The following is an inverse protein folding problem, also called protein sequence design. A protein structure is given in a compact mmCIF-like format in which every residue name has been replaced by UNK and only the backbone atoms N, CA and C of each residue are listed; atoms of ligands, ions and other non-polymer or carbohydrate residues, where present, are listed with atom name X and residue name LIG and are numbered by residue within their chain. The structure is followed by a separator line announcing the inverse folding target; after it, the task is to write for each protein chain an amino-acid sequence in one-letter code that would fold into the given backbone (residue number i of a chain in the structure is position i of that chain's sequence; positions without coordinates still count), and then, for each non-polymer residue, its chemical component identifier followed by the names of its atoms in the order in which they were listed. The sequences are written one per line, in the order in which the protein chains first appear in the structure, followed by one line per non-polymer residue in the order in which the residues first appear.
data_IF_855368883998
#
_entry.id   IF_855368883998
#
_cell.length_a   1.000
_cell.length_b   1.000
_cell.length_c   1.000
_cell.angle_alpha   90.00
_cell.angle_beta   90.00
_cell.angle_gamma   90.00
#
_symmetry.space_group_name_H-M   'P 1'
#
loop_
_entity.id
_entity.type
_entity.pdbx_description
1 polymer ?
#
# COMPACT_ATOMS: atom_id res chain seq x y z
N UNK A 1 2.63 10.94 -0.40
CA UNK A 1 3.01 11.44 1.24
C UNK A 1 4.71 10.90 1.37
N UNK A 2 5.46 12.22 2.12
CA UNK A 2 6.46 12.17 2.81
C UNK A 2 6.63 11.23 4.18
N UNK A 3 6.96 9.71 4.14
CA UNK A 3 7.96 9.45 5.16
C UNK A 3 8.90 9.53 5.54
N UNK A 4 9.17 9.44 6.99
CA UNK A 4 10.22 9.75 7.98
C UNK A 4 10.00 7.89 8.44
N UNK A 5 11.34 7.34 8.46
CA UNK A 5 11.57 6.35 9.00
C UNK A 5 12.54 6.95 10.34
N UNK A 6 11.97 6.21 11.72
CA UNK A 6 12.48 6.37 12.93
C UNK A 6 12.90 5.52 13.22
N UNK A 7 14.25 5.52 13.44
CA UNK A 7 14.85 4.30 14.51
C UNK A 7 15.44 4.91 15.50
N UNK A 8 15.19 4.44 16.82
CA UNK A 8 15.33 4.50 18.32
C UNK A 8 16.07 3.97 18.88
N UNK A 9 17.47 3.98 19.75
CA UNK A 9 18.48 3.25 20.20
C UNK A 9 19.12 2.00 19.29
N UNK A 10 18.90 2.49 18.08
CA UNK A 10 19.41 0.88 17.32
C UNK A 10 21.40 1.11 17.83
N UNK A 11 21.39 -0.21 17.93
CA UNK A 11 22.70 -0.37 18.75
C UNK A 11 23.71 -1.43 17.33
N UNK A 12 22.82 -1.93 16.57
CA UNK A 12 23.55 -2.51 15.52
C UNK A 12 23.80 -1.45 14.39
N UNK A 13 24.95 -1.19 13.74
CA UNK A 13 25.73 -0.63 12.91
C UNK A 13 25.32 -1.12 11.36
N UNK A 14 25.12 -2.68 11.25
CA UNK A 14 24.65 -3.21 9.67
C UNK A 14 22.98 -3.08 9.49
N UNK A 15 22.30 -2.84 11.09
CA UNK A 15 20.69 -2.12 10.41
C UNK A 15 20.81 -1.28 10.67
N UNK A 16 21.40 -0.19 11.11
CA UNK A 16 21.26 1.00 10.79
C UNK A 16 21.71 1.28 8.92
N UNK A 17 22.73 0.57 8.86
CA UNK A 17 23.28 0.83 7.33
C UNK A 17 22.40 0.30 6.60
N UNK A 18 21.35 -0.84 6.55
CA UNK A 18 20.08 -1.23 5.97
C UNK A 18 18.95 -0.58 5.69
N UNK A 19 18.95 -0.24 6.57
CA UNK A 19 17.48 0.97 7.31
C UNK A 19 17.74 2.16 6.29
N UNK A 20 19.10 2.94 6.33
CA UNK A 20 19.41 4.09 5.59
C UNK A 20 19.47 3.64 4.09
N UNK A 21 19.41 2.64 3.68
CA UNK A 21 19.25 1.82 2.07
C UNK A 21 17.61 1.77 2.16
N UNK A 22 17.28 1.24 2.46
CA UNK A 22 15.62 0.88 2.81
C UNK A 22 14.92 2.52 2.38
N UNK A 23 15.38 3.31 3.61
CA UNK A 23 14.58 4.68 2.87
C UNK A 23 15.13 5.37 1.79
N UNK A 24 16.08 5.30 1.06
CA UNK A 24 16.43 5.94 0.06
C UNK A 24 16.09 4.90 -1.07
N UNK A 25 15.51 3.28 -1.27
CA UNK A 25 14.89 2.53 -1.98
C UNK A 25 13.35 3.34 -1.97
N UNK A 26 13.05 3.71 -0.90
CA UNK A 26 11.09 4.11 -1.35
C UNK A 26 10.90 5.68 -0.60
N UNK A 27 12.17 6.22 -0.82
CA UNK A 27 11.66 7.99 -0.72
C UNK A 27 11.62 8.19 0.34
N UNK A 28 12.27 7.63 1.45
CA UNK A 28 11.74 8.21 2.27
C UNK A 28 13.13 8.84 3.85
N UNK A 29 12.81 9.79 4.26
CA UNK A 29 13.51 10.57 5.26
C UNK A 29 14.19 9.68 5.95
N UNK A 30 15.46 9.74 6.68
CA UNK A 30 15.57 9.01 7.81
C UNK A 30 16.08 9.47 9.05
N UNK A 31 15.65 9.48 10.23
CA UNK A 31 15.75 10.36 11.64
C UNK A 31 16.35 9.24 12.16
N UNK A 32 17.30 9.68 13.45
CA UNK A 32 17.35 8.76 14.56
C UNK A 32 17.28 9.65 16.14
N UNK A 33 16.80 8.81 16.81
CA UNK A 33 16.47 9.33 17.91
C UNK A 33 17.91 8.32 19.29
N UNK A 34 18.45 9.22 19.90
CA UNK A 34 19.28 8.99 20.28
C UNK A 34 20.35 7.31 20.11
N UNK A 35 20.88 7.34 18.73
CA UNK A 35 21.61 6.14 18.10
C UNK A 35 22.74 5.78 19.34
N UNK A 36 23.06 4.77 19.71
CA UNK A 36 23.94 3.78 20.32
C UNK A 36 25.07 3.02 19.11
N UNK A 37 24.40 2.97 17.57
CA UNK A 37 25.28 2.46 16.78
C UNK A 37 26.27 3.45 16.19
N UNK A 38 27.58 3.18 15.96
CA UNK A 38 28.52 4.56 15.34
C UNK A 38 27.72 4.82 14.12
N UNK A 39 27.73 6.08 13.22
CA UNK A 39 27.42 5.74 11.64
C UNK A 39 28.49 5.61 10.56
N UNK A 40 29.99 5.82 11.42
CA UNK A 40 31.17 5.39 10.67
C UNK A 40 31.42 4.53 10.40
N UNK A 41 30.82 3.36 11.42
CA UNK A 41 31.26 2.08 10.94
C UNK A 41 31.47 1.08 10.17
N UNK A 42 32.20 0.30 9.38
CA UNK A 42 32.22 -0.56 8.35
C UNK A 42 31.25 -1.13 8.44
N UNK A 43 30.40 -1.94 8.73
CA UNK A 43 28.71 -2.43 8.89
C UNK A 43 27.97 -1.66 8.36
N UNK A 44 27.74 0.29 8.74
CA UNK A 44 26.80 0.92 8.78
C UNK A 44 27.27 1.52 7.11
N UNK A 45 28.23 1.43 7.19
CA UNK A 45 29.02 1.87 5.52
C UNK A 45 28.54 1.01 4.62
N UNK A 46 29.00 0.18 4.55
CA UNK A 46 28.67 -1.45 3.86
C UNK A 46 27.64 -1.99 3.38
N UNK A 47 26.62 -1.80 4.78
CA UNK A 47 24.82 -2.67 4.72
C UNK A 47 23.88 -0.81 4.01
N UNK A 48 24.70 -0.03 4.49
CA UNK A 48 24.02 1.58 3.72
C UNK A 48 24.52 1.48 2.12
N UNK A 49 25.48 0.74 0.88
CA UNK A 49 25.68 0.00 -0.31
C UNK A 49 24.85 1.47 -1.16
N UNK A 50 25.15 2.36 -1.42
CA UNK A 50 24.56 3.47 -1.80
C UNK A 50 23.74 4.90 -1.54
N UNK A 51 23.78 4.46 -0.15
CA UNK A 51 22.36 5.37 0.95
C UNK A 51 23.87 5.91 1.66
N UNK A 52 25.18 5.96 1.47
CA UNK A 52 26.05 6.90 2.75
C UNK A 52 25.79 8.09 3.25
N UNK A 53 24.96 8.75 2.21
CA UNK A 53 24.95 10.30 1.81
C UNK A 53 23.77 10.32 3.08
N UNK A 54 22.80 9.14 3.05
CA UNK A 54 21.62 9.52 3.95
C UNK A 54 22.48 9.98 5.55
N UNK A 55 23.23 8.50 5.85
CA UNK A 55 23.71 8.16 6.80
C UNK A 55 24.60 9.77 7.29
N UNK A 56 25.12 9.98 6.52
CA UNK A 56 26.01 11.14 6.63
C UNK A 56 25.17 12.80 6.92
N UNK A 57 24.22 12.93 6.65
CA UNK A 57 23.46 13.58 6.48
C UNK A 57 22.22 13.84 7.76
N UNK A 58 22.04 12.66 8.05
CA UNK A 58 20.85 11.81 8.97
C UNK A 58 20.96 13.10 10.54
N UNK A 59 19.34 13.29 10.57
CA UNK A 59 18.99 14.18 11.74
C UNK A 59 19.09 13.25 12.87
N UNK A 60 19.85 13.59 14.12
CA UNK A 60 19.65 13.04 14.95
C UNK A 60 19.27 13.92 16.10
N UNK A 61 18.33 13.15 17.08
CA UNK A 61 17.19 13.81 17.70
C UNK A 61 18.27 13.06 19.16
N UNK A 62 17.44 13.97 20.62
CA UNK A 62 17.95 13.24 21.82
C UNK A 62 16.45 12.36 22.30
N UNK A 63 15.58 12.89 22.47
CA UNK A 63 14.11 12.46 22.29
C UNK A 63 13.04 11.75 21.39
N UNK A 64 12.10 10.80 21.61
CA UNK A 64 11.27 10.96 20.47
C UNK A 64 10.07 12.09 20.65
N UNK A 65 10.16 13.08 21.64
CA UNK A 65 9.56 13.73 21.67
C UNK A 65 9.28 15.34 20.56
N UNK A 66 10.75 14.92 20.28
CA UNK A 66 11.15 16.25 19.53
C UNK A 66 10.56 15.87 17.31
N UNK A 67 10.03 14.67 17.24
CA UNK A 67 9.23 14.22 16.32
C UNK A 67 8.01 14.69 16.15
N UNK A 68 6.73 15.24 16.65
CA UNK A 68 5.76 15.77 17.15
C UNK A 68 5.79 16.65 16.09
N UNK A 69 6.85 17.85 16.38
CA UNK A 69 6.58 19.09 15.50
C UNK A 69 6.84 18.84 14.14
N UNK A 70 7.52 17.49 13.71
CA UNK A 70 8.13 17.52 12.40
C UNK A 70 7.19 16.44 11.56
N UNK A 71 6.02 15.91 12.21
CA UNK A 71 5.13 15.06 11.62
C UNK A 71 3.99 15.35 11.64
N UNK A 72 2.98 14.66 11.15
CA UNK A 72 1.90 14.84 11.83
C UNK A 72 0.84 14.08 12.23
N UNK A 73 1.23 12.43 11.80
CA UNK A 73 0.91 11.67 12.70
C UNK A 73 2.53 10.77 12.98
N UNK A 74 2.23 10.13 14.04
CA UNK A 74 3.74 9.39 14.94
C UNK A 74 2.94 7.82 14.81
N UNK A 75 3.72 7.26 14.02
CA UNK A 75 3.24 5.77 14.25
C UNK A 75 4.03 4.50 15.15
N UNK A 76 4.08 4.11 16.01
CA UNK A 76 4.60 3.28 16.09
C UNK A 76 4.80 1.27 15.46
N UNK A 77 5.58 0.80 15.36
CA UNK A 77 5.96 -0.50 14.62
C UNK A 77 6.89 -1.52 15.93
N UNK A 78 5.56 -2.31 15.87
CA UNK A 78 5.82 -3.20 17.29
C UNK A 78 4.78 -4.67 17.00
N UNK A 79 5.64 -5.40 17.50
CA UNK A 79 5.63 -7.07 17.80
C UNK A 79 3.49 -7.06 18.53
N UNK A 80 3.21 -7.86 18.16
CA UNK A 80 1.62 -8.41 18.77
C UNK A 80 1.84 -8.81 20.29
N UNK A 81 3.34 -9.63 20.29
CA UNK A 81 3.50 -10.11 21.32
C UNK A 81 4.02 -8.99 22.84
N UNK A 82 2.74 -9.40 23.95
CA UNK A 82 3.52 -9.20 25.28
C UNK A 82 2.67 -8.02 25.62
N UNK A 83 2.19 -6.47 25.20
CA UNK A 83 1.59 -5.33 25.14
C UNK A 83 0.37 -4.70 25.23
N UNK A 84 -0.71 -5.74 25.58
CA UNK A 84 -1.83 -5.09 26.16
C UNK A 84 -2.12 -4.20 27.68
N UNK A 85 -1.23 -3.31 27.67
CA UNK A 85 -1.56 -2.46 28.47
C UNK A 85 -2.28 -1.15 28.66
N UNK A 86 -2.97 -0.97 29.42
CA UNK A 86 -3.87 0.47 29.67
C UNK A 86 -3.14 1.44 29.17
N UNK A 87 -3.61 2.00 28.60
CA UNK A 87 -3.40 3.79 28.40
C UNK A 87 -2.11 3.77 26.93
N UNK A 88 -2.24 2.50 25.95
CA UNK A 88 -1.63 2.08 24.52
C UNK A 88 -2.63 2.04 23.66
N UNK A 89 -2.13 2.82 22.40
CA UNK A 89 -2.85 2.65 21.30
C UNK A 89 -3.30 1.16 20.68
N UNK A 90 -4.42 0.26 20.54
CA UNK A 90 -4.61 -0.70 19.71
C UNK A 90 -3.78 -1.17 18.99
N UNK A 91 -3.08 -2.20 18.48
CA UNK A 91 -2.52 -2.80 17.39
C UNK A 91 -3.15 -2.83 16.28
N UNK A 92 -3.05 -2.09 15.38
CA UNK A 92 -3.56 -1.93 14.17
C UNK A 92 -2.62 -2.56 12.94
N UNK A 93 -3.12 -2.95 11.83
CA UNK A 93 -2.60 -3.52 10.75
C UNK A 93 -2.68 -2.10 9.77
N UNK A 94 -2.04 -2.49 8.80
CA UNK A 94 -1.93 -1.75 7.67
C UNK A 94 -2.84 -1.31 6.86
N UNK A 95 -3.58 -2.32 6.84
CA UNK A 95 -4.83 -2.30 5.66
C UNK A 95 -6.00 -1.22 6.62
N UNK A 96 -6.04 -1.41 7.73
CA UNK A 96 -7.06 -0.98 8.51
C UNK A 96 -6.65 0.95 8.36
N UNK A 97 -5.23 0.82 9.10
CA UNK A 97 -4.78 2.51 8.89
C UNK A 97 -4.77 3.39 7.80
N UNK A 98 -4.43 2.79 6.62
CA UNK A 98 -3.77 3.36 5.28
C UNK A 98 -4.90 4.34 4.85
N UNK A 99 -5.76 4.06 5.08
CA UNK A 99 -6.50 4.81 4.33
C UNK A 99 -6.76 6.35 5.18
N UNK A 100 -6.27 5.87 6.63
CA UNK A 100 -6.00 7.44 7.66
C UNK A 100 -4.70 7.99 7.43
N UNK A 101 -3.92 7.22 7.01
CA UNK A 101 -2.38 7.69 7.18
C UNK A 101 -2.02 8.47 5.58
N UNK A 102 -3.10 8.16 4.71
CA UNK A 102 -2.73 8.82 3.22
C UNK A 102 -3.81 10.29 2.91
N UNK A 103 -3.70 10.58 4.22
CA UNK A 103 -4.63 11.82 4.39
C UNK A 103 -3.61 12.80 5.15
N UNK A 104 -2.66 12.27 6.14
CA UNK A 104 -1.44 13.11 6.47
C UNK A 104 -0.99 13.37 5.54
N UNK A 105 -0.01 14.69 6.09
CA UNK A 105 0.90 15.27 4.85
C UNK A 105 2.16 14.55 5.12
N UNK A 106 2.59 13.97 6.26
CA UNK A 106 3.89 13.83 6.76
C UNK A 106 3.73 12.83 7.96
N UNK A 107 3.98 11.22 7.78
CA UNK A 107 3.82 10.33 8.49
C UNK A 107 5.16 9.91 9.10
N UNK A 108 5.52 9.43 10.77
CA UNK A 108 6.47 9.15 11.34
C UNK A 108 6.61 7.54 11.54
N UNK A 109 6.98 6.92 10.85
CA UNK A 109 7.26 5.04 11.24
C UNK A 109 8.46 5.18 12.59
N UNK A 110 8.08 4.82 14.21
CA UNK A 110 9.11 4.96 14.80
C UNK A 110 8.84 3.19 15.14
N UNK A 111 10.59 3.08 15.11
CA UNK A 111 10.99 1.54 14.88
C UNK A 111 11.71 1.39 16.46
N UNK A 112 11.85 0.88 17.33
CA UNK A 112 12.49 0.36 18.82
C UNK A 112 13.83 -0.33 18.34
N UNK A 113 14.13 -0.42 19.07
CA UNK A 113 15.64 -1.19 19.09
C UNK A 113 15.78 -2.29 18.96
N UNK A 114 16.61 -3.48 18.90
CA UNK A 114 16.34 -4.97 18.48
C UNK A 114 16.22 -5.68 19.22
N UNK A 115 16.77 -5.01 20.44
CA UNK A 115 16.47 -5.72 21.82
C UNK A 115 15.17 -4.78 22.65
N UNK A 116 14.28 -5.86 23.01
CA UNK A 116 13.10 -4.96 23.72
C UNK A 116 12.09 -4.07 23.59
N UNK A 117 12.67 -3.51 22.01
CA UNK A 117 12.12 -2.73 21.33
C UNK A 117 11.43 -1.27 21.76
N UNK A 118 10.06 -0.37 21.34
CA UNK A 118 9.94 1.05 22.01
C UNK A 118 9.63 0.02 23.65
N UNK A 119 9.86 1.57 24.50
CA UNK A 119 8.87 1.68 25.80
C UNK A 119 7.55 1.89 26.26
N UNK A 120 7.16 1.47 26.91
CA UNK A 120 5.76 1.65 27.53
C UNK A 120 5.63 2.81 27.18
N UNK A 121 6.37 4.13 27.64
CA UNK A 121 6.01 5.26 27.86
C UNK A 121 6.49 5.90 26.14
N UNK A 122 7.45 5.34 25.16
CA UNK A 122 7.55 5.93 23.80
C UNK A 122 6.43 5.44 22.90
N UNK A 123 5.32 4.50 23.41
CA UNK A 123 4.43 3.74 22.68
C UNK A 123 3.08 4.91 22.64
N UNK A 124 3.21 5.24 24.27
CA UNK A 124 2.59 6.27 24.93
C UNK A 124 2.45 7.74 24.08
N UNK A 125 3.58 7.64 23.39
CA UNK A 125 3.85 9.40 22.84
C UNK A 125 3.70 8.91 21.23
N UNK A 126 2.96 8.28 21.12
CA UNK A 126 2.81 7.90 19.11
C UNK A 126 1.36 7.58 19.16
N UNK A 127 1.05 8.26 18.24
CA UNK A 127 -0.75 8.52 17.75
C UNK A 127 -1.52 7.12 17.37
N UNK A 128 -0.48 6.21 16.90
CA UNK A 128 -0.77 5.01 16.45
C UNK A 128 0.25 3.82 16.67
N UNK A 129 -0.54 2.42 16.68
CA UNK A 129 0.77 1.40 17.35
C UNK A 129 0.82 0.59 15.75
N UNK A 130 1.18 0.30 14.45
CA UNK A 130 1.07 -0.80 13.95
C UNK A 130 1.81 -2.11 14.09
N UNK A 131 1.36 -3.08 13.58
CA UNK A 131 1.93 -4.00 13.72
C UNK A 131 2.00 -5.22 12.19
N UNK A 132 2.96 -5.31 11.59
CA UNK A 132 3.47 -6.56 10.80
C UNK A 132 3.06 -7.61 11.03
N UNK A 133 2.34 -8.63 10.06
CA UNK A 133 1.71 -9.59 10.85
C UNK A 133 2.63 -10.72 10.05
N UNK A 134 3.20 -11.63 11.19
CA UNK A 134 4.17 -12.56 10.71
C UNK A 134 3.10 -14.04 11.86
N UNK A 135 4.48 -14.99 11.44
CA UNK A 135 3.81 -16.36 12.31
C UNK A 135 4.09 -16.01 13.87
N UNK A 136 2.94 -17.02 14.57
CA UNK A 136 2.95 -16.69 16.03
C UNK A 136 4.25 -17.49 16.43
N UNK A 137 4.79 -18.61 15.80
CA UNK A 137 6.17 -19.35 16.25
C UNK A 137 6.87 -17.72 16.25
N UNK A 138 7.28 -17.20 15.27
CA UNK A 138 8.36 -16.71 15.12
C UNK A 138 8.13 -14.68 14.84
N UNK A 139 7.69 -14.26 15.57
CA UNK A 139 6.71 -13.14 15.78
C UNK A 139 7.53 -11.73 15.44
N UNK A 140 8.87 -11.83 15.36
CA UNK A 140 9.84 -10.77 15.56
C UNK A 140 10.60 -10.49 14.30
N UNK A 141 10.60 -9.40 13.82
CA UNK A 141 11.54 -9.21 12.87
C UNK A 141 12.80 -8.63 12.92
N UNK A 142 13.51 -8.76 12.48
CA UNK A 142 15.14 -8.09 12.51
C UNK A 142 14.67 -6.27 12.22
N UNK A 143 15.14 -5.34 12.50
CA UNK A 143 14.99 -4.14 12.60
C UNK A 143 14.99 -3.54 11.09
N UNK A 144 16.11 -3.94 9.92
CA UNK A 144 16.40 -3.23 8.95
C UNK A 144 15.22 -4.11 8.43
N UNK A 145 14.39 -5.74 8.12
CA UNK A 145 13.23 -6.04 7.93
C UNK A 145 12.33 -5.12 7.94
N UNK A 146 11.79 -5.20 9.30
CA UNK A 146 11.16 -4.08 9.54
C UNK A 146 10.37 -3.00 8.97
N UNK A 147 11.83 -2.02 8.77
CA UNK A 147 11.84 -0.70 8.29
C UNK A 147 11.31 -1.06 6.69
N UNK A 148 11.98 -2.17 5.93
CA UNK A 148 12.15 -2.59 4.75
C UNK A 148 10.40 -2.85 4.22
N UNK A 149 9.74 -3.65 5.26
CA UNK A 149 8.22 -4.37 5.29
C UNK A 149 7.42 -2.87 4.94
N UNK A 150 7.83 -2.33 6.19
CA UNK A 150 6.69 -1.18 6.43
C UNK A 150 6.81 -0.19 5.50
N UNK A 151 7.76 0.64 5.21
CA UNK A 151 7.64 1.12 3.89
C UNK A 151 7.20 1.12 2.50
N UNK A 152 7.60 -0.67 2.61
CA UNK A 152 6.92 -0.86 1.02
C UNK A 152 4.72 -0.93 1.15
N UNK A 153 4.33 -1.63 2.70
CA UNK A 153 3.13 -1.24 2.74
C UNK A 153 2.96 0.00 2.74
N UNK A 154 3.41 1.11 2.93
CA UNK A 154 3.22 2.43 2.87
C UNK A 154 3.21 3.44 1.55
N UNK A 155 3.85 2.67 0.74
CA UNK A 155 4.96 3.15 -0.64
C UNK A 155 3.92 3.20 -1.40
N UNK A 156 3.69 4.69 -2.00
CA UNK A 156 2.84 5.00 -3.29
C UNK A 156 3.53 4.49 -4.80
N UNK A 157 4.67 3.56 -4.82
CA UNK A 157 5.13 3.01 -5.61
C UNK A 157 4.28 2.02 -6.50
N UNK A 158 3.62 1.36 -5.28
CA UNK A 158 2.37 0.11 -6.10
C UNK A 158 1.78 0.41 -7.01
N UNK A 159 0.87 1.64 -6.56
CA UNK A 159 0.31 2.30 -7.38
C UNK A 159 0.72 3.20 -8.51
N UNK A 160 1.99 3.52 -8.70
CA UNK A 160 2.54 4.04 -9.42
C UNK A 160 3.53 2.88 -10.60
N UNK A 161 3.36 1.90 -10.23
CA UNK A 161 4.10 0.49 -10.96
C UNK A 161 2.67 -0.04 -11.61
N UNK A 162 1.94 0.01 -10.68
CA UNK A 162 0.47 -0.78 -11.31
C UNK A 162 -0.32 -0.13 -12.68
N UNK A 163 0.04 1.69 -12.63
CA UNK A 163 -0.46 2.82 -13.42
C UNK A 163 1.06 2.23 -14.60
N UNK A 164 1.63 2.03 -14.85
CA UNK A 164 3.00 2.03 -15.85
C UNK A 164 3.03 0.51 -16.20
N UNK A 165 2.56 -0.73 -15.40
CA UNK A 165 2.53 -1.54 -15.74
C UNK A 165 0.92 -2.21 -16.56
N UNK A 166 0.46 -1.51 -16.48
CA UNK A 166 -1.17 -1.07 -17.31
C UNK A 166 -1.55 -0.11 -17.97
N UNK A 167 -0.64 0.29 -18.62
CA UNK A 167 -1.37 1.71 -19.30
C UNK A 167 -2.80 1.78 -19.82
N UNK A 168 -3.68 1.21 -19.51
CA UNK A 168 -5.23 0.86 -20.07
C UNK A 168 -5.61 1.25 -18.78
N UNK A 169 -5.06 1.48 -17.40
CA UNK A 169 -5.46 1.11 -16.58
C UNK A 169 -5.03 2.70 -15.65
N UNK A 170 -4.73 3.27 -16.64
CA UNK A 170 -4.43 5.11 -16.41
C UNK A 170 -5.74 5.66 -17.16
N UNK A 171 -6.86 5.73 -17.46
CA UNK A 171 -7.80 5.82 -18.14
C UNK A 171 -8.69 5.69 -17.08
N UNK A 172 -9.57 7.01 -17.19
CA UNK A 172 -10.81 7.04 -16.23
C UNK A 172 -12.06 5.56 -16.73
N UNK A 173 -12.38 5.35 -15.66
CA UNK A 173 -13.52 4.32 -15.65
C UNK A 173 -14.55 5.30 -16.83
N UNK A 174 -14.98 4.26 -17.36
CA UNK A 174 -16.26 4.60 -18.76
C UNK A 174 -17.36 5.38 -17.66
N UNK A 175 -17.82 6.61 -18.22
CA UNK A 175 -19.12 7.25 -17.83
C UNK A 175 -20.02 6.08 -17.35
N UNK A 176 -21.07 6.38 -16.40
CA UNK A 176 -22.25 5.83 -15.83
C UNK A 176 -23.22 5.10 -17.42
N UNK A 177 -23.19 6.22 -18.09
CA UNK A 177 -23.80 6.08 -19.35
C UNK A 177 -23.16 5.21 -20.47
N UNK A 178 -22.09 4.62 -20.83
CA UNK A 178 -21.45 4.15 -21.49
C UNK A 178 -21.46 2.74 -21.26
N UNK A 179 -21.43 2.56 -20.13
CA UNK A 179 -21.42 1.08 -19.23
C UNK A 179 -22.95 0.70 -19.14
N UNK A 180 -23.87 1.37 -19.01
CA UNK A 180 -25.19 0.85 -19.66
C UNK A 180 -25.42 0.88 -20.55
N UNK A 181 -24.96 1.44 -21.54
CA UNK A 181 -25.45 1.13 -23.01
C UNK A 181 -24.85 -0.33 -23.59
N UNK A 182 -23.52 -0.37 -22.87
CA UNK A 182 -22.73 -1.73 -23.11
C UNK A 182 -23.49 -2.87 -22.61
N UNK A 183 -23.84 -2.78 -21.35
CA UNK A 183 -24.29 -3.88 -20.90
C UNK A 183 -25.72 -4.30 -20.97
N UNK A 184 -26.27 -3.20 -21.78
CA UNK A 184 -27.64 -3.28 -22.39
C UNK A 184 -27.73 -4.02 -23.90
N UNK A 185 -26.26 -3.26 -24.70
CA UNK A 185 -26.00 -4.23 -26.22
C UNK A 185 -25.51 -5.34 -25.69
N UNK A 186 -25.02 -6.03 -25.01
CA UNK A 186 -24.28 -7.22 -24.36
C UNK A 186 -25.72 -8.04 -23.98
N UNK A 187 -26.68 -8.08 -23.22
CA UNK A 187 -28.01 -8.28 -23.04
C UNK A 187 -28.47 -8.62 -24.68
N UNK A 188 -28.92 -7.79 -24.82
CA UNK A 188 -29.72 -7.39 -25.90
C UNK A 188 -29.30 -8.87 -27.49
N UNK A 189 -27.81 -8.54 -27.39
CA UNK A 189 -27.11 -9.79 -28.07
C UNK A 189 -26.77 -11.07 -27.98
N UNK A 190 -26.97 -11.29 -26.69
CA UNK A 190 -27.02 -12.52 -26.11
C UNK A 190 -28.23 -13.39 -26.00
N UNK A 191 -29.16 -12.73 -25.68
CA UNK A 191 -30.94 -12.66 -25.84
C UNK A 191 -31.22 -13.10 -27.05
N UNK A 192 -30.43 -12.30 -28.34
CA UNK A 192 -30.59 -12.93 -29.57
C UNK A 192 -30.18 -13.58 -30.17
N UNK A 193 -29.31 -14.02 -29.61
CA UNK A 193 -28.17 -15.19 -30.36
C UNK A 193 -28.79 -16.58 -29.14
N UNK A 194 -29.74 -16.70 -28.41
CA UNK A 194 -30.37 -17.55 -28.02
C UNK A 194 -29.35 -18.18 -26.84
N UNK A 195 -28.57 -17.18 -25.85
CA UNK A 195 -27.71 -17.18 -24.81
C UNK A 195 -28.43 -16.60 -23.22
N UNK A 196 -29.09 -17.37 -22.70
CA UNK A 196 -28.39 -19.27 -22.16
C UNK A 196 -29.27 -19.57 -22.74
N UNK A 197 -28.77 -20.61 -23.59
CA UNK A 197 -29.50 -21.78 -24.08
C UNK A 197 -30.15 -22.49 -22.51
N UNK A 198 -30.98 -23.95 -23.40
CA UNK A 198 -31.36 -25.32 -22.10
C UNK A 198 -30.86 -25.26 -21.28
N UNK A 199 -30.74 -25.54 -20.22
CA UNK A 199 -30.23 -26.04 -19.03
C UNK A 199 -29.14 -25.19 -18.06
N UNK A 200 -29.29 -23.39 -18.50
CA UNK A 200 -28.58 -22.26 -17.80
C UNK A 200 -28.79 -21.85 -16.35
N UNK A 201 -28.90 -21.34 -15.80
CA UNK A 201 -29.56 -20.30 -14.62
C UNK A 201 -30.08 -18.96 -15.47
N UNK A 202 -31.26 -18.78 -14.48
CA UNK A 202 -31.79 -17.23 -15.15
C UNK A 202 -30.92 -16.20 -14.99
N UNK A 203 -30.11 -16.67 -13.99
CA UNK A 203 -29.31 -15.50 -13.68
C UNK A 203 -27.75 -15.11 -14.29
N UNK A 204 -27.21 -15.82 -15.70
CA UNK A 204 -25.73 -16.02 -15.99
C UNK A 204 -25.86 -14.24 -16.58
N UNK A 205 -26.55 -14.05 -16.90
CA UNK A 205 -27.04 -12.67 -18.23
C UNK A 205 -26.29 -10.99 -16.56
N UNK A 206 -27.15 -11.84 -15.89
CA UNK A 206 -26.26 -11.06 -14.94
C UNK A 206 -25.19 -11.03 -13.79
N UNK A 207 -24.71 -12.57 -13.88
CA UNK A 207 -23.34 -12.87 -13.82
C UNK A 207 -22.80 -11.98 -14.70
N UNK A 208 -22.72 -11.97 -15.75
CA UNK A 208 -21.84 -11.17 -16.80
C UNK A 208 -21.62 -9.80 -16.63
N UNK A 209 -22.83 -9.39 -16.65
CA UNK A 209 -23.04 -8.18 -16.32
C UNK A 209 -22.08 -7.75 -14.84
N UNK A 210 -22.60 -8.36 -13.85
CA UNK A 210 -21.46 -8.36 -12.59
C UNK A 210 -20.01 -8.58 -13.01
N UNK A 211 -19.47 -9.15 -13.50
CA UNK A 211 -18.37 -9.58 -14.10
C UNK A 211 -17.57 -8.07 -15.12
N UNK A 212 -18.32 -7.42 -15.48
CA UNK A 212 -18.47 -6.41 -16.78
C UNK A 212 -18.26 -5.03 -15.75
N UNK A 213 -18.74 -4.66 -14.83
CA UNK A 213 -19.16 -3.91 -13.49
C UNK A 213 -17.55 -4.00 -12.68
N UNK A 214 -17.52 -5.13 -12.18
CA UNK A 214 -16.64 -4.89 -11.16
C UNK A 214 -15.41 -4.79 -12.29
N UNK A 215 -15.28 -5.29 -13.47
CA UNK A 215 -13.58 -4.87 -13.96
C UNK A 215 -13.16 -3.52 -14.42
N UNK A 216 -14.52 -2.46 -14.00
CA UNK A 216 -14.60 -0.94 -13.88
C UNK A 216 -13.60 -0.61 -15.86
N UNK A 217 -14.34 -0.93 -17.00
CA UNK A 217 -13.55 -0.44 -18.07
C UNK A 217 -14.03 0.89 -17.99
N UNK A 218 -12.83 1.28 -19.01
CA UNK A 218 -12.40 2.64 -19.88
C UNK A 218 -13.30 3.11 -20.62
N UNK A 219 -13.17 4.24 -21.00
CA UNK A 219 -14.31 4.75 -21.59
C UNK A 219 -13.55 3.85 -23.67
N UNK A 220 -12.29 3.86 -23.62
CA UNK A 220 -11.87 3.22 -25.03
C UNK A 220 -12.60 1.66 -24.66
N UNK A 221 -12.33 0.93 -23.87
CA UNK A 221 -12.49 -0.89 -24.22
C UNK A 221 -13.89 -0.79 -23.71
N UNK A 222 -14.95 0.17 -23.75
CA UNK A 222 -16.47 0.53 -23.50
C UNK A 222 -16.34 0.09 -25.39
N UNK A 223 -15.90 1.24 -25.75
CA UNK A 223 -15.87 1.77 -27.01
C UNK A 223 -15.89 0.72 -28.44
N UNK A 224 -14.06 -0.39 -28.04
CA UNK A 224 -13.76 -1.17 -28.40
C UNK A 224 -15.60 -2.76 -28.39
N UNK A 225 -15.27 -3.21 -27.20
CA UNK A 225 -16.43 -4.13 -26.68
C UNK A 225 -17.78 -3.54 -27.71
N UNK A 226 -18.23 -2.39 -27.60
CA UNK A 226 -19.66 -1.96 -28.47
C UNK A 226 -19.42 -2.36 -29.55
N UNK A 227 -18.29 -2.13 -31.01
CA UNK A 227 -17.68 -2.32 -32.08
C UNK A 227 -17.91 -4.02 -32.43
N UNK A 228 -17.44 -4.61 -30.79
CA UNK A 228 -17.29 -6.28 -31.50
C UNK A 228 -18.57 -6.62 -31.59
N UNK A 229 -19.18 -6.23 -30.68
CA UNK A 229 -20.95 -6.90 -30.50
C UNK A 229 -21.68 -5.96 -31.58
N UNK A 230 -21.76 -5.30 -31.92
CA UNK A 230 -22.02 -4.83 -33.79
C UNK A 230 -21.91 -5.63 -34.32
N UNK A 231 -20.46 -5.85 -34.57
CA UNK A 231 -19.76 -6.99 -35.60
C UNK A 231 -20.74 -7.96 -35.32
N UNK A 232 -20.83 -8.62 -34.21
CA UNK A 232 -21.26 -10.13 -33.89
C UNK A 232 -23.05 -10.16 -34.64
N UNK A 233 -23.70 -8.81 -34.14
CA UNK A 233 -25.54 -8.43 -34.22
C UNK A 233 -24.94 -8.18 -35.72
N UNK A 234 -24.40 -7.84 -36.93
CA UNK A 234 -24.39 -7.99 -38.25
C UNK A 234 -24.54 -9.70 -38.60
N UNK A 235 -23.34 -10.14 -38.34
CA UNK A 235 -23.06 -11.49 -38.27
C UNK A 235 -24.14 -12.12 -38.40
N UNK A 236 -25.07 -12.12 -37.12
CA UNK A 236 -26.03 -12.87 -36.89
C UNK A 236 -27.45 -12.26 -37.57
N UNK A 237 -27.21 -11.10 -38.51
CA UNK A 237 -28.95 -10.63 -38.84
C UNK A 237 -29.66 -9.66 -38.12
N UNK A 238 -28.85 -9.58 -36.72
CA UNK A 238 -29.84 -8.94 -35.07
C UNK A 238 -29.83 -7.41 -36.07
N UNK A 239 -31.26 -6.75 -35.86
CA UNK A 239 -31.14 -5.37 -35.89
C UNK A 239 -30.61 -4.52 -34.75
N UNK A 240 -30.46 -3.37 -35.11
CA UNK A 240 -30.18 -2.19 -33.98
C UNK A 240 -31.38 -2.61 -32.92
N UNK A 241 -31.30 -2.20 -32.09
CA UNK A 241 -32.88 -2.05 -30.98
C UNK A 241 -31.99 -0.38 -30.50
N UNK A 242 -33.22 0.11 -30.88
CA UNK A 242 -33.12 1.66 -30.16
C UNK A 242 -32.73 1.68 -29.22
N UNK A 243 -32.16 2.24 -28.41
CA UNK A 243 -31.91 2.40 -26.58
C UNK A 243 -33.03 3.03 -25.84
#
# INVERSE_FOLDING_TARGET
MPVLAVLVRTHNPGNLGAAARAAKNFGAELMLVDPRAPLDHADAVAFASGAEDLLRKVKRLAVLDEIAPVADDVVALSSLRGRASRGLPPPTSFKEISSSLRQSRRVALVFGPERGGLTTEELQRCDARLTIATREEFPTLNLAQSVVVALALLSPFEETRRRRANPSHGEEAAPSKDLRRLLFSLKETLSSAGYPGRGHSKDVIAEIESFVKRGKPTAREVTLLLGALAAVRRGLGISPSKP
#
